data_IF_126719554934
#
_entry.id   IF_126719554934
#
_cell.length_a   1.000
_cell.length_b   1.000
_cell.length_c   1.000
_cell.angle_alpha   90.00
_cell.angle_beta   90.00
_cell.angle_gamma   90.00
#
_symmetry.space_group_name_H-M   'P 1'
#
loop_
_entity.id
_entity.type
_entity.pdbx_description
1 polymer ?
#
# COMPACT_ATOMS: atom_id res chain seq x y z
N UNK A 1 -12.88 -10.04 4.97
CA UNK A 1 -11.43 -10.04 4.32
C UNK A 1 -10.24 -10.65 4.70
N UNK A 2 -9.84 -11.39 4.44
CA UNK A 2 -8.72 -12.03 4.96
C UNK A 2 -7.66 -10.60 4.26
N UNK A 3 -6.25 -9.60 4.81
CA UNK A 3 -5.16 -9.43 3.81
C UNK A 3 -4.39 -9.99 3.83
N UNK A 4 -3.71 -10.02 2.80
CA UNK A 4 -2.84 -10.63 1.94
C UNK A 4 -1.20 -10.28 3.20
N UNK A 5 -1.19 -9.12 2.95
CA UNK A 5 0.22 -8.65 4.13
C UNK A 5 0.54 -9.45 5.20
N UNK A 6 1.36 -9.63 5.48
CA UNK A 6 1.68 -10.05 6.70
C UNK A 6 2.10 -9.14 7.94
N UNK A 7 1.51 -9.26 9.36
CA UNK A 7 1.83 -8.32 9.99
C UNK A 7 2.96 -6.96 10.38
N UNK A 8 4.18 -8.34 10.28
CA UNK A 8 5.21 -7.34 10.17
C UNK A 8 5.86 -6.42 9.66
N UNK A 9 5.98 -6.98 8.09
CA UNK A 9 6.41 -5.40 7.04
C UNK A 9 5.56 -4.17 7.66
N UNK A 10 4.28 -4.70 7.77
CA UNK A 10 3.42 -3.19 7.89
C UNK A 10 3.37 -2.36 9.15
N UNK A 11 3.95 -3.22 10.39
CA UNK A 11 4.22 -2.63 11.32
C UNK A 11 5.57 -1.96 11.44
N UNK A 12 6.68 -2.27 10.32
CA UNK A 12 7.95 -1.90 10.30
C UNK A 12 7.49 0.07 9.87
N UNK A 13 6.80 -0.27 8.99
CA UNK A 13 6.65 1.14 7.79
C UNK A 13 5.84 1.55 8.54
N UNK A 14 4.73 1.41 9.43
CA UNK A 14 4.50 2.74 10.55
C UNK A 14 5.15 2.84 11.62
N UNK A 15 6.16 1.93 11.93
CA UNK A 15 7.06 2.23 13.42
C UNK A 15 8.08 3.43 12.78
N UNK A 16 8.77 3.16 11.65
CA UNK A 16 9.34 3.88 10.93
C UNK A 16 9.32 5.38 10.87
N UNK A 17 7.86 5.59 10.64
CA UNK A 17 7.31 6.80 10.77
C UNK A 17 6.48 7.46 11.96
N UNK A 18 6.52 6.99 13.15
CA UNK A 18 6.17 6.88 14.31
C UNK A 18 6.98 7.84 15.24
N UNK A 19 7.79 8.00 14.88
CA UNK A 19 8.64 9.59 15.60
C UNK A 19 8.63 9.03 17.15
N UNK A 20 9.00 8.07 17.63
CA UNK A 20 9.20 8.03 18.94
C UNK A 20 7.70 7.19 19.61
N UNK A 21 6.83 7.58 19.17
CA UNK A 21 5.21 6.65 19.38
C UNK A 21 5.26 5.66 19.08
N UNK A 22 4.35 4.91 20.55
CA UNK A 22 3.83 3.73 20.15
C UNK A 22 2.64 3.41 18.96
N UNK A 23 2.88 2.40 18.38
CA UNK A 23 1.81 1.53 17.59
C UNK A 23 1.00 0.60 18.30
N UNK A 24 -0.79 0.40 18.18
CA UNK A 24 -1.23 -0.45 18.29
C UNK A 24 -1.34 -1.68 17.17
N UNK A 25 -1.56 -2.77 17.62
CA UNK A 25 -1.43 -4.40 16.77
C UNK A 25 -2.47 -3.42 15.32
N UNK A 26 -3.95 -3.07 15.85
CA UNK A 26 -4.90 -2.40 14.76
C UNK A 26 -4.81 -1.44 14.47
N UNK A 27 -3.61 -0.70 14.78
CA UNK A 27 -3.04 0.54 13.23
C UNK A 27 -2.49 0.22 12.23
N UNK A 28 -1.60 -0.98 12.65
CA UNK A 28 -0.85 -1.77 11.44
C UNK A 28 -1.81 -2.64 10.58
N UNK A 29 -3.09 -2.97 11.48
CA UNK A 29 -3.75 -4.00 10.70
C UNK A 29 -4.55 -2.98 9.71
N UNK A 30 -5.39 -2.29 10.60
CA UNK A 30 -6.37 -0.87 9.72
C UNK A 30 -5.11 -0.29 8.08
N UNK A 31 -3.82 -0.22 8.44
CA UNK A 31 -2.74 0.35 7.36
C UNK A 31 -2.87 -0.96 6.70
N UNK A 32 -3.04 -2.16 6.96
CA UNK A 32 -2.55 -2.92 5.67
C UNK A 32 -4.04 -3.35 5.20
N UNK A 33 -5.09 -3.52 5.87
CA UNK A 33 -6.37 -3.13 4.83
C UNK A 33 -6.37 -2.02 3.74
N UNK A 34 -5.25 -0.57 4.06
CA UNK A 34 -5.70 0.16 3.30
C UNK A 34 -4.86 0.54 1.74
N UNK A 35 -3.44 -0.29 2.63
CA UNK A 35 -2.82 -0.92 1.07
C UNK A 35 -3.41 -1.77 0.13
N UNK A 36 -4.12 -2.90 0.53
CA UNK A 36 -4.31 -3.68 0.03
C UNK A 36 -5.70 -3.38 -1.08
N UNK A 37 -6.89 -2.40 -0.63
CA UNK A 37 -8.11 -1.60 -1.10
C UNK A 37 -6.86 -1.22 -2.13
N UNK A 38 -6.19 -0.32 -1.64
CA UNK A 38 -5.93 0.90 -2.90
C UNK A 38 -4.59 0.05 -3.91
N UNK A 39 -3.68 -0.99 -3.21
CA UNK A 39 -3.22 -2.02 -4.38
C UNK A 39 -4.30 -2.56 -5.48
N UNK A 40 -4.98 -3.22 -4.92
CA UNK A 40 -5.80 -3.58 -5.36
C UNK A 40 -7.04 -2.99 -7.13
N UNK A 41 -7.35 -1.76 -6.52
CA UNK A 41 -7.69 -0.43 -7.29
C UNK A 41 -6.65 -0.04 -8.43
N UNK A 42 -5.27 -0.06 -7.82
CA UNK A 42 -4.55 0.40 -8.77
C UNK A 42 -4.44 -0.87 -9.62
N UNK A 43 -4.23 -1.93 -9.33
CA UNK A 43 -4.12 -3.51 -10.43
C UNK A 43 -5.50 -3.66 -11.38
N UNK A 44 -6.32 -2.74 -10.85
CA UNK A 44 -7.63 -3.00 -11.71
C UNK A 44 -7.38 -1.42 -12.83
N UNK A 45 -6.60 -0.57 -12.47
CA UNK A 45 -6.74 0.38 -13.43
C UNK A 45 -5.22 0.19 -14.46
N UNK A 46 -4.22 0.05 -13.59
CA UNK A 46 -3.48 -0.81 -14.89
C UNK A 46 -3.70 -1.87 -16.00
N UNK A 47 -4.71 -2.80 -15.70
CA UNK A 47 -5.38 -4.00 -16.06
C UNK A 47 -5.96 -3.53 -17.57
N UNK A 48 -7.16 -2.01 -16.94
CA UNK A 48 -7.33 -1.41 -18.12
C UNK A 48 -6.17 -1.01 -19.35
N UNK A 49 -5.22 -0.03 -18.79
CA UNK A 49 -4.18 0.43 -19.81
C UNK A 49 -3.78 -0.91 -20.17
N UNK A 50 -3.13 -1.45 -19.56
CA UNK A 50 -2.55 -3.05 -20.61
C UNK A 50 -3.72 -3.23 -21.30
N UNK A 51 -4.90 -3.63 -21.34
CA UNK A 51 -6.44 -3.95 -22.40
C UNK A 51 -6.46 -2.87 -23.74
N UNK A 52 -5.97 -1.48 -22.99
CA UNK A 52 -5.84 -0.44 -24.17
C UNK A 52 -4.70 -0.39 -25.11
N UNK A 53 -3.86 -1.00 -24.78
CA UNK A 53 -2.58 -0.98 -25.35
C UNK A 53 -2.16 -2.75 -26.12
N UNK A 54 -3.62 -3.51 -26.01
CA UNK A 54 -3.61 -4.97 -26.65
C UNK A 54 -3.06 -5.86 -25.81
N UNK A 55 -2.49 -5.99 -24.67
CA UNK A 55 -2.21 -6.82 -23.84
C UNK A 55 -2.66 -7.36 -22.79
N UNK A 56 -2.16 -8.16 -22.16
CA UNK A 56 -3.26 -9.04 -20.72
C UNK A 56 -1.85 -9.33 -19.66
N UNK A 57 -0.77 -8.58 -19.74
CA UNK A 57 0.39 -8.43 -19.00
C UNK A 57 0.48 -6.99 -18.39
N UNK A 58 0.14 -7.28 -17.38
CA UNK A 58 0.80 -5.83 -16.25
C UNK A 58 2.20 -5.18 -16.66
N UNK A 59 2.21 -4.69 -16.54
CA UNK A 59 4.16 -3.63 -16.83
C UNK A 59 3.84 -2.53 -16.13
N UNK A 60 5.39 -2.10 -15.28
CA UNK A 60 5.83 -1.16 -14.71
C UNK A 60 4.75 0.24 -15.28
N UNK A 61 4.98 0.15 -16.35
CA UNK A 61 4.13 1.66 -16.90
C UNK A 61 2.73 1.89 -17.09
N UNK A 62 1.93 0.54 -16.49
CA UNK A 62 0.49 0.86 -16.62
C UNK A 62 0.38 0.96 -15.12
N UNK A 63 1.60 1.03 -14.04
CA UNK A 63 1.38 1.92 -12.96
C UNK A 63 2.23 2.92 -12.71
N UNK A 64 2.46 3.70 -14.37
CA UNK A 64 2.91 4.91 -13.80
C UNK A 64 4.42 5.04 -13.71
N UNK A 65 4.84 3.70 -14.10
CA UNK A 65 6.29 4.21 -13.92
C UNK A 65 7.27 3.61 -14.60
N UNK A 66 7.72 4.43 -15.38
CA UNK A 66 8.86 4.20 -16.49
C UNK A 66 10.37 3.79 -15.34
N UNK A 67 10.69 3.85 -14.59
CA UNK A 67 11.95 3.34 -13.72
C UNK A 67 11.60 2.66 -12.17
N UNK A 68 11.98 0.78 -12.55
CA UNK A 68 11.50 0.37 -11.23
C UNK A 68 12.91 0.33 -10.25
N UNK A 69 12.60 0.27 -9.19
CA UNK A 69 13.27 0.28 -8.12
C UNK A 69 14.18 -0.70 -7.68
N UNK A 70 14.68 -0.53 -7.18
CA UNK A 70 15.57 -1.85 -6.72
C UNK A 70 14.70 -2.80 -5.74
N UNK A 71 14.85 -3.67 -5.62
CA UNK A 71 13.76 -4.57 -4.86
C UNK A 71 13.91 -5.04 -3.74
N UNK A 72 15.57 -4.65 -3.39
CA UNK A 72 16.11 -4.93 -1.79
C UNK A 72 16.07 -3.55 -1.12
N UNK A 73 15.66 -2.58 -1.64
CA UNK A 73 15.18 -1.35 -0.80
C UNK A 73 14.02 -1.55 0.19
N UNK A 74 13.20 -2.24 -0.10
CA UNK A 74 11.54 -2.39 -0.13
C UNK A 74 11.32 -3.41 1.05
N UNK A 75 10.56 -3.01 2.45
CA UNK A 75 9.90 -3.20 3.42
C UNK A 75 8.91 -4.44 2.81
N UNK A 76 8.07 -3.89 2.34
CA UNK A 76 6.56 -4.57 1.64
C UNK A 76 6.94 -5.54 0.58
N UNK A 77 6.85 -6.76 0.87
CA UNK A 77 7.05 -7.96 0.35
C UNK A 77 6.33 -8.38 -0.87
N UNK A 78 7.03 -8.39 -2.17
CA UNK A 78 6.55 -8.54 -3.56
C UNK A 78 5.83 -9.82 -3.67
N UNK A 79 5.69 -10.79 -3.00
CA UNK A 79 4.61 -11.64 -3.23
C UNK A 79 3.16 -11.80 -2.57
N UNK A 80 3.47 -11.34 -1.90
CA UNK A 80 1.92 -10.62 -0.94
C UNK A 80 1.53 -9.85 -1.94
N UNK A 81 2.29 -8.83 -1.98
CA UNK A 81 2.07 -7.66 -3.26
C UNK A 81 1.59 -7.88 -4.49
N UNK A 82 1.69 -9.31 -5.44
CA UNK A 82 1.36 -9.77 -6.32
C UNK A 82 -0.11 -10.47 -6.26
N UNK A 83 -0.40 -10.88 -4.54
CA UNK A 83 -1.43 -11.76 -4.29
C UNK A 83 -2.62 -10.40 -4.48
N UNK A 84 -1.65 -8.95 -4.00
CA UNK A 84 -2.93 -7.88 -4.02
C UNK A 84 -3.49 -7.52 -5.12
N UNK A 85 -2.23 -7.80 -6.05
CA UNK A 85 -2.57 -6.91 -7.62
C UNK A 85 -3.45 -8.14 -8.28
N UNK A 86 -4.21 -9.00 -7.50
CA UNK A 86 -4.90 -10.25 -8.44
C UNK A 86 -6.18 -10.41 -7.70
N UNK A 87 -6.57 -9.64 -6.58
CA UNK A 87 -7.65 -9.37 -5.87
C UNK A 87 -9.14 -9.13 -6.56
N UNK A 88 -8.87 -8.10 -7.77
CA UNK A 88 -9.99 -7.44 -8.63
C UNK A 88 -9.70 -7.55 -10.28
N UNK A 89 -8.95 -8.50 -10.43
CA UNK A 89 -8.70 -8.36 -11.94
C UNK A 89 -8.76 -10.00 -12.16
N UNK A 90 -9.25 -10.07 -13.60
CA UNK A 90 -9.35 -11.43 -14.17
C UNK A 90 -8.29 -12.67 -14.08
N UNK A 91 -8.52 -13.56 -13.65
CA UNK A 91 -7.42 -14.57 -13.96
C UNK A 91 -6.58 -14.90 -14.62
N UNK A 92 -6.92 -13.86 -16.37
CA UNK A 92 -6.25 -14.69 -17.50
C UNK A 92 -4.80 -13.15 -17.59
N UNK A 93 -5.22 -11.90 -16.56
CA UNK A 93 -3.86 -11.36 -16.61
C UNK A 93 -2.80 -11.84 -15.80
N UNK A 94 -1.62 -11.25 -16.35
CA UNK A 94 -0.37 -11.38 -15.60
C UNK A 94 0.32 -10.53 -15.22
N UNK A 95 0.58 -10.22 -14.29
CA UNK A 95 1.67 -9.06 -14.00
C UNK A 95 2.90 -9.86 -13.88
N UNK A 96 3.55 -8.87 -14.93
CA UNK A 96 5.45 -8.66 -14.65
C UNK A 96 6.09 -8.94 -13.46
N UNK A 97 7.08 -9.33 -13.45
CA UNK A 97 7.91 -9.42 -11.90
C UNK A 97 7.77 -7.73 -11.62
N UNK A 98 9.06 -6.79 -12.87
CA UNK A 98 8.80 -5.41 -12.66
C UNK A 98 7.75 -4.58 -12.35
N UNK A 99 6.44 -5.12 -12.67
CA UNK A 99 5.17 -4.15 -12.58
C UNK A 99 5.17 -4.77 -11.07
N UNK A 100 5.26 -6.00 -10.52
CA UNK A 100 4.90 -6.13 -9.26
C UNK A 100 5.99 -5.35 -8.03
N UNK A 101 7.46 -5.14 -8.54
CA UNK A 101 8.02 -4.28 -7.39
C UNK A 101 7.48 -2.77 -7.37
N UNK A 102 7.45 -2.64 -8.58
CA UNK A 102 6.49 -0.89 -9.35
C UNK A 102 5.50 -1.21 -8.23
N UNK A 103 4.66 -2.07 -8.14
CA UNK A 103 3.30 -1.62 -7.24
C UNK A 103 3.84 -1.97 -6.06
N UNK A 104 4.81 -2.47 -5.41
CA UNK A 104 5.39 -2.71 -3.97
C UNK A 104 5.86 -1.13 -3.79
N UNK A 105 6.71 -0.61 -4.43
CA UNK A 105 7.25 0.38 -4.30
C UNK A 105 6.01 1.74 -3.85
N UNK A 106 5.02 1.58 -4.68
CA UNK A 106 3.78 2.26 -4.39
C UNK A 106 3.05 2.23 -3.54
N UNK A 107 3.16 0.98 -2.92
CA UNK A 107 2.07 1.04 -2.08
C UNK A 107 3.03 1.55 -0.57
N UNK A 108 4.18 1.08 -0.76
CA UNK A 108 5.44 1.34 0.53
C UNK A 108 5.50 2.59 0.98
N UNK A 109 5.07 3.53 -0.49
CA UNK A 109 5.28 5.27 -0.20
C UNK A 109 4.11 5.82 0.56
N UNK A 110 3.00 5.04 -0.68
CA UNK A 110 1.40 5.13 0.35
C UNK A 110 1.36 4.84 1.82
N UNK A 111 1.99 3.79 1.99
CA UNK A 111 2.29 2.96 3.77
C UNK A 111 3.43 4.36 4.41
N UNK A 112 4.25 5.23 4.24
CA UNK A 112 4.65 5.93 4.97
C UNK A 112 3.62 7.28 4.67
N UNK A 113 3.43 7.58 3.81
CA UNK A 113 2.56 8.74 3.81
C UNK A 113 1.36 8.80 4.73
N UNK A 114 0.95 7.99 4.63
CA UNK A 114 -0.52 7.57 6.16
C UNK A 114 0.27 7.35 7.08
N UNK A 115 1.55 6.46 7.34
CA UNK A 115 1.69 6.24 8.76
C UNK A 115 2.35 8.05 8.92
N UNK A 116 3.11 8.83 8.60
CA UNK A 116 3.45 10.07 8.85
C UNK A 116 2.07 10.96 9.53
N UNK A 117 1.13 10.78 8.34
CA UNK A 117 0.17 11.53 8.65
C UNK A 117 -0.76 10.83 10.03
N UNK A 118 -0.84 9.18 9.98
CA UNK A 118 -1.69 8.78 11.51
C UNK A 118 -0.42 9.41 12.60
N UNK A 119 0.93 9.48 12.48
CA UNK A 119 1.42 9.92 13.49
C UNK A 119 1.31 11.44 14.20
N UNK A 120 0.57 12.34 13.17
CA UNK A 120 0.82 13.65 13.27
C UNK A 120 -0.95 13.88 13.86
N UNK A 121 -1.84 13.06 13.91
CA UNK A 121 -3.41 13.23 14.37
C UNK A 121 -2.97 11.95 15.48
N UNK A 122 -2.18 11.50 15.99
CA UNK A 122 -2.11 10.99 17.59
C UNK A 122 -1.44 12.16 17.98
N UNK A 123 -0.64 12.73 17.60
CA UNK A 123 0.29 14.03 18.28
C UNK A 123 -1.15 15.12 18.56
N UNK A 124 -1.58 15.48 17.47
CA UNK A 124 -2.51 16.62 18.23
C UNK A 124 -3.47 15.89 19.27
N UNK A 125 -4.02 14.74 19.03
CA UNK A 125 -5.00 14.52 20.04
C UNK A 125 -4.28 14.19 21.54
N UNK A 126 -2.83 14.81 21.46
CA UNK A 126 -2.29 14.60 22.48
C UNK A 126 -1.63 13.16 23.36
N UNK A 127 -1.92 12.06 22.03
CA UNK A 127 -1.71 10.06 22.31
C UNK A 127 -0.26 10.14 22.47
N UNK A 128 0.46 9.21 22.90
CA UNK A 128 1.55 8.49 22.92
C UNK A 128 1.45 7.75 21.93
N UNK A 129 0.29 6.69 21.08
CA UNK A 129 0.29 5.73 20.81
C UNK A 129 -0.69 6.13 19.62
N UNK A 130 0.07 5.48 18.14
CA UNK A 130 -0.94 5.58 17.08
C UNK A 130 -1.74 4.67 17.21
N UNK A 131 -3.39 4.71 17.02
CA UNK A 131 -4.40 3.66 16.56
C UNK A 131 -5.24 3.85 15.47
N UNK A 132 -5.92 2.43 15.27
CA UNK A 132 -6.55 2.40 13.86
C UNK A 132 -7.31 3.54 13.34
N UNK A 133 -7.93 4.52 14.72
CA UNK A 133 -8.83 5.32 14.47
C UNK A 133 -7.60 6.76 13.36
N UNK A 134 -6.80 6.72 14.13
CA UNK A 134 -5.54 7.80 13.42
C UNK A 134 -5.70 7.14 12.01
N UNK A 135 -5.04 6.28 11.24
CA UNK A 135 -5.07 5.79 10.15
C UNK A 135 -6.53 6.09 9.68
N UNK A 136 -7.48 5.51 10.05
CA UNK A 136 -8.87 6.19 9.46
C UNK A 136 -9.10 7.37 9.33
N UNK A 137 -8.71 8.34 10.00
CA UNK A 137 -8.92 10.03 10.27
C UNK A 137 -8.68 10.30 9.31
N UNK A 138 -7.60 10.40 8.80
CA UNK A 138 -6.21 10.43 7.36
C UNK A 138 -7.16 10.20 6.17
N UNK A 139 -7.76 9.30 6.10
CA UNK A 139 -8.69 9.06 4.58
C UNK A 139 -10.04 9.79 4.88
N UNK A 140 -10.53 9.92 6.28
CA UNK A 140 -11.63 10.74 6.42
C UNK A 140 -11.53 11.98 6.12
N UNK A 141 -10.20 12.60 6.42
CA UNK A 141 -10.06 13.91 6.31
C UNK A 141 -9.56 14.14 4.72
N UNK A 142 -9.00 13.01 3.88
CA UNK A 142 -8.42 13.11 2.21
C UNK A 142 -10.20 13.96 1.62
N UNK A 143 -11.01 13.35 1.72
CA UNK A 143 -12.36 13.78 1.23
C UNK A 143 -12.95 14.85 1.39
N UNK A 144 -11.85 15.95 2.12
CA UNK A 144 -12.35 17.47 2.24
C UNK A 144 -11.29 18.36 1.25
N UNK A 145 -10.26 17.51 0.47
CA UNK A 145 -9.10 18.50 -0.19
C UNK A 145 -8.73 18.17 -1.23
#
# INVERSE_FOLDING_TARGET
MSVELPFAPVDAVIRRNADGLRVSADAAEELARRIQEHGASLAVTAATEATTDGRKTLMPSDFGIEQVPEKDGLELPVAPVDRIARLDIADDYRVAMDARVALASILETYADETAAAAATLARHADRRTIKAADVETYFELEQYY
#
